data_IF_382270574663
#
_entry.id   IF_382270574663
#
_cell.length_a   1.000
_cell.length_b   1.000
_cell.length_c   1.000
_cell.angle_alpha   90.00
_cell.angle_beta   90.00
_cell.angle_gamma   90.00
#
_symmetry.space_group_name_H-M   'P 1'
#
loop_
_entity.id
_entity.type
_entity.pdbx_description
1 polymer ?
#
# COMPACT_ATOMS: atom_id res chain seq x y z
N UNK A 1 -14.64 14.12 20.45
CA UNK A 1 -13.66 12.45 20.22
C UNK A 1 -12.99 12.43 18.82
N UNK A 2 -12.22 12.98 18.32
CA UNK A 2 -11.56 12.29 16.57
C UNK A 2 -11.27 10.62 16.71
N UNK A 3 -12.00 10.23 16.28
CA UNK A 3 -11.79 8.89 15.81
C UNK A 3 -10.65 8.21 14.70
N UNK A 4 -9.56 7.97 15.63
CA UNK A 4 -8.72 7.41 14.62
C UNK A 4 -8.85 6.78 14.29
N UNK A 5 -8.22 5.97 13.04
CA UNK A 5 -8.03 4.88 12.12
C UNK A 5 -7.49 2.90 13.47
N UNK A 6 -7.67 2.32 13.14
CA UNK A 6 -6.80 1.83 14.25
C UNK A 6 -4.90 1.37 14.05
N UNK A 7 -4.80 1.73 12.52
CA UNK A 7 -3.29 1.79 12.31
C UNK A 7 -2.86 3.59 13.01
N UNK A 8 -3.57 3.96 12.51
CA UNK A 8 -3.48 5.69 13.40
C UNK A 8 -3.37 5.76 14.63
N UNK A 9 -4.63 4.69 15.59
CA UNK A 9 -3.94 4.45 16.84
C UNK A 9 -3.11 3.97 17.78
N UNK A 10 -2.24 2.72 16.55
CA UNK A 10 -0.86 2.30 16.61
C UNK A 10 0.21 3.13 16.34
N UNK A 11 0.22 4.21 15.47
CA UNK A 11 1.14 5.11 14.93
C UNK A 11 1.67 5.98 16.30
N UNK A 12 0.46 6.86 16.67
CA UNK A 12 -0.17 7.49 17.96
C UNK A 12 0.77 6.45 19.26
N UNK A 13 0.49 5.42 19.18
CA UNK A 13 0.81 4.80 20.60
C UNK A 13 2.39 4.28 20.99
N UNK A 14 2.64 3.88 19.54
CA UNK A 14 3.99 4.00 19.23
C UNK A 14 4.95 4.94 19.27
N UNK A 15 4.77 6.23 18.93
CA UNK A 15 5.25 7.36 19.19
C UNK A 15 5.12 7.77 20.51
N UNK A 16 3.87 7.81 21.23
CA UNK A 16 4.02 7.21 22.81
C UNK A 16 4.74 6.91 23.35
N UNK A 17 4.83 5.54 23.39
CA UNK A 17 5.77 4.66 23.99
C UNK A 17 7.03 5.19 23.79
N UNK A 18 7.67 5.37 22.53
CA UNK A 18 8.98 6.07 22.69
C UNK A 18 9.17 7.05 23.41
N UNK A 19 8.69 8.02 23.16
CA UNK A 19 8.80 9.41 23.84
C UNK A 19 8.91 9.38 25.55
N UNK A 20 8.58 8.04 25.98
CA UNK A 20 8.57 8.16 27.85
C UNK A 20 9.59 6.60 27.55
N UNK A 21 10.43 5.98 26.56
CA UNK A 21 11.46 5.48 26.53
C UNK A 21 10.48 3.93 27.00
N UNK A 22 9.97 3.79 26.06
CA UNK A 22 9.20 1.93 26.13
C UNK A 22 8.67 1.63 27.36
N UNK A 23 8.09 2.82 28.00
CA UNK A 23 6.87 2.76 29.30
C UNK A 23 5.40 2.86 28.46
N UNK A 24 4.56 2.78 29.45
CA UNK A 24 2.99 2.70 29.03
C UNK A 24 3.10 4.45 29.60
N UNK A 25 2.66 4.91 28.32
CA UNK A 25 2.32 6.24 28.40
C UNK A 25 0.84 7.17 28.65
N UNK A 26 1.01 8.25 29.72
CA UNK A 26 -0.14 8.48 30.20
C UNK A 26 -1.01 8.97 29.12
N UNK A 27 -2.38 9.11 29.56
CA UNK A 27 -3.24 10.08 28.46
C UNK A 27 -3.11 10.93 28.36
N UNK A 28 -2.45 11.99 29.14
CA UNK A 28 -2.26 13.61 28.86
C UNK A 28 -1.16 13.20 27.25
N UNK A 29 0.05 12.35 27.81
CA UNK A 29 0.91 12.23 26.43
C UNK A 29 0.65 12.00 25.02
N UNK A 30 -0.23 10.39 25.28
CA UNK A 30 -1.09 10.04 24.17
C UNK A 30 -2.14 11.61 23.26
N UNK A 31 -2.58 12.25 24.54
CA UNK A 31 -3.61 13.02 23.60
C UNK A 31 -2.33 14.63 23.13
N UNK A 32 -1.12 14.67 23.60
CA UNK A 32 -0.46 15.77 22.96
C UNK A 32 0.72 15.03 21.62
N UNK A 33 0.58 13.60 21.75
CA UNK A 33 1.23 13.32 20.35
C UNK A 33 -0.02 13.18 19.27
N UNK A 34 -1.35 13.11 19.82
CA UNK A 34 -2.64 13.36 18.31
C UNK A 34 -2.45 14.30 18.52
N UNK A 35 -2.39 15.49 19.00
CA UNK A 35 -2.99 17.17 18.58
C UNK A 35 -1.54 17.44 18.00
N UNK A 36 0.18 16.67 18.47
CA UNK A 36 1.10 17.76 17.16
C UNK A 36 0.74 16.45 16.14
N UNK A 37 0.34 15.63 15.81
CA UNK A 37 0.40 14.84 14.54
C UNK A 37 -0.74 15.83 13.98
N UNK A 38 -1.60 16.43 14.23
CA UNK A 38 -3.01 17.02 13.91
C UNK A 38 -2.43 18.56 13.26
N UNK A 39 -1.47 19.04 14.09
CA UNK A 39 -0.87 20.52 14.07
C UNK A 39 0.03 20.17 12.90
N UNK A 40 1.20 19.29 12.53
CA UNK A 40 1.74 18.84 11.55
C UNK A 40 0.90 18.15 10.33
N UNK A 41 -0.23 18.07 10.22
CA UNK A 41 -1.41 17.89 9.26
C UNK A 41 -2.23 18.98 8.49
N UNK A 42 -1.40 20.51 9.23
CA UNK A 42 -2.46 21.60 8.39
C UNK A 42 -2.38 21.26 6.92
N UNK A 43 -1.36 20.72 6.20
CA UNK A 43 -1.55 20.52 5.02
C UNK A 43 -2.79 19.17 4.52
N UNK A 44 -3.72 19.30 3.78
CA UNK A 44 -4.49 18.22 3.79
C UNK A 44 -3.96 17.40 2.58
N UNK A 45 -4.15 15.78 3.14
CA UNK A 45 -3.82 14.94 2.35
C UNK A 45 -4.13 14.78 1.11
N UNK A 46 -2.82 14.91 0.63
CA UNK A 46 -3.22 15.52 -1.31
C UNK A 46 -3.13 14.09 -2.17
N UNK A 47 -3.43 13.00 -1.48
CA UNK A 47 -3.88 11.84 -2.52
C UNK A 47 -4.92 11.84 -2.86
N UNK A 48 -5.23 11.13 -4.22
CA UNK A 48 -6.16 11.16 -4.78
C UNK A 48 -6.64 9.72 -5.07
N UNK A 49 -7.96 9.25 -5.03
CA UNK A 49 -8.13 7.87 -5.33
C UNK A 49 -7.90 7.73 -6.67
N UNK A 50 -7.34 6.05 -7.10
CA UNK A 50 -6.42 5.86 -8.03
C UNK A 50 -5.18 6.09 -8.50
N UNK A 51 -4.46 7.03 -7.44
CA UNK A 51 -3.16 7.32 -7.98
C UNK A 51 -2.46 6.04 -7.37
N UNK A 52 -1.30 6.31 -8.16
CA UNK A 52 -0.02 5.63 -7.93
C UNK A 52 0.87 5.88 -6.86
N UNK A 53 1.72 4.95 -6.19
CA UNK A 53 2.43 5.79 -5.05
C UNK A 53 3.46 4.62 -4.87
N UNK A 54 4.64 4.76 -4.04
CA UNK A 54 5.51 4.02 -3.47
C UNK A 54 5.20 4.22 -2.68
N UNK A 55 5.51 2.58 -1.47
CA UNK A 55 5.52 2.28 0.02
C UNK A 55 6.96 2.34 0.36
N UNK A 56 7.12 3.50 1.10
CA UNK A 56 8.60 3.61 2.04
C UNK A 56 8.53 2.72 3.38
N UNK A 57 8.46 1.61 2.88
CA UNK A 57 8.32 0.73 4.75
C UNK A 57 8.79 1.07 5.63
N UNK A 58 10.44 1.99 5.41
CA UNK A 58 11.02 2.26 6.50
C UNK A 58 10.82 1.44 8.04
N UNK A 59 10.20 1.96 8.94
CA UNK A 59 9.89 1.85 9.88
C UNK A 59 8.67 0.94 10.32
N UNK A 60 8.04 0.95 9.67
CA UNK A 60 6.87 0.05 9.52
C UNK A 60 7.05 -1.58 9.72
N UNK A 61 6.77 -2.18 10.97
CA UNK A 61 6.48 -3.56 10.50
C UNK A 61 5.45 -4.20 9.94
N UNK A 62 4.31 -3.90 9.28
CA UNK A 62 2.82 -3.96 8.56
C UNK A 62 3.99 -3.79 6.85
N UNK A 63 4.75 -3.48 6.74
CA UNK A 63 4.95 -2.78 5.69
C UNK A 63 5.92 -3.67 5.14
N UNK A 64 6.68 -4.43 5.72
CA UNK A 64 7.88 -5.28 5.82
C UNK A 64 7.88 -6.11 4.51
N UNK A 65 8.74 -6.03 3.65
CA UNK A 65 9.18 -6.56 2.60
C UNK A 65 8.47 -5.90 1.19
N UNK A 66 7.93 -4.80 1.92
CA UNK A 66 7.23 -3.79 0.51
C UNK A 66 8.01 -2.88 0.40
N UNK A 67 8.71 -2.62 1.00
CA UNK A 67 9.83 -1.62 0.59
C UNK A 67 10.22 -1.11 -0.85
N UNK A 68 9.40 0.10 -1.51
CA UNK A 68 10.15 0.38 -2.81
C UNK A 68 9.33 -0.10 -3.60
N UNK A 69 7.65 -0.99 -3.38
CA UNK A 69 6.55 -1.62 -3.97
C UNK A 69 5.60 -0.20 -4.52
N UNK A 70 5.63 -0.43 -5.64
CA UNK A 70 3.96 0.52 -5.81
C UNK A 70 2.97 0.04 -5.21
N UNK A 71 1.76 0.75 -5.22
CA UNK A 71 0.50 0.45 -4.79
C UNK A 71 -0.34 1.64 -5.43
N UNK A 72 -1.56 1.42 -5.12
CA UNK A 72 -2.74 2.19 -5.51
C UNK A 72 -3.66 2.84 -4.68
N UNK A 73 -3.85 3.97 -4.51
CA UNK A 73 -4.66 4.88 -3.59
C UNK A 73 -5.90 3.76 -3.70
N UNK A 74 -7.06 2.92 -2.50
CA UNK A 74 -8.28 3.04 -2.82
C UNK A 74 -9.14 3.46 -1.81
N UNK A 75 -8.10 4.41 -0.69
CA UNK A 75 -9.09 4.93 -0.16
C UNK A 75 -8.27 6.35 0.65
N UNK A 76 -8.60 7.07 0.39
CA UNK A 76 -8.00 8.79 1.01
C UNK A 76 -8.26 9.04 2.44
N UNK A 77 -7.86 9.00 3.25
CA UNK A 77 -8.15 9.84 4.74
C UNK A 77 -7.24 10.91 5.27
N UNK A 78 -7.54 11.40 6.49
CA UNK A 78 -6.88 12.57 6.57
C UNK A 78 -5.64 12.25 6.81
N UNK A 79 -4.51 11.40 7.64
CA UNK A 79 -3.63 11.35 7.33
C UNK A 79 -2.66 9.59 6.62
N UNK A 80 -3.70 9.04 6.38
CA UNK A 80 -3.05 7.64 5.59
C UNK A 80 -4.07 7.61 4.06
N UNK A 81 -3.29 6.66 3.41
CA UNK A 81 -4.22 5.84 2.08
C UNK A 81 -4.79 4.60 2.56
N UNK A 82 -5.38 4.12 2.85
CA UNK A 82 -5.55 2.69 2.22
C UNK A 82 -4.80 2.19 0.87
N UNK A 83 -3.58 1.47 0.62
CA UNK A 83 -3.25 1.56 -0.97
C UNK A 83 -3.30 -0.12 -0.70
N UNK A 84 -3.82 -0.32 -2.28
CA UNK A 84 -4.21 -1.63 -2.68
C UNK A 84 -2.79 -1.90 -3.65
N UNK A 85 -2.21 -2.95 -3.00
CA UNK A 85 -0.74 -3.66 -3.51
C UNK A 85 -0.71 -4.86 -4.22
N UNK A 86 -0.15 -5.74 -4.76
CA UNK A 86 -0.32 -7.15 -5.45
C UNK A 86 -0.94 -8.36 -4.51
N UNK A 87 -0.64 -7.81 -2.96
CA UNK A 87 -0.72 -9.19 -2.22
C UNK A 87 -2.36 -8.90 -1.22
N UNK A 88 -2.40 -7.52 -1.39
CA UNK A 88 -3.55 -6.87 -0.33
C UNK A 88 -4.00 -5.53 -0.67
N UNK A 89 -4.65 -5.12 0.59
CA UNK A 89 -4.85 -3.86 1.04
C UNK A 89 -4.67 -2.97 2.13
N UNK A 90 -3.66 -2.42 2.35
CA UNK A 90 -2.76 -1.90 3.62
C UNK A 90 -3.39 -0.07 3.80
N UNK A 91 -3.53 -0.21 5.40
CA UNK A 91 -3.87 1.38 5.16
C UNK A 91 -1.72 1.94 5.81
N UNK A 92 -1.88 2.96 5.26
CA UNK A 92 -0.36 3.42 5.12
C UNK A 92 -0.20 4.96 5.23
N UNK A 93 0.01 5.16 6.43
CA UNK A 93 0.62 7.03 7.08
C UNK A 93 1.18 7.43 5.95
N UNK A 94 0.80 8.71 5.55
CA UNK A 94 1.22 9.56 4.54
C UNK A 94 2.87 9.62 5.06
N UNK A 95 3.64 9.27 5.99
CA UNK A 95 5.41 9.47 5.73
C UNK A 95 6.35 8.22 5.29
N UNK A 96 5.38 7.71 4.80
CA UNK A 96 5.71 5.89 4.32
C UNK A 96 5.06 6.21 2.93
N UNK A 97 4.23 6.91 2.20
CA UNK A 97 3.85 6.91 0.94
C UNK A 97 5.18 7.85 0.65
N UNK A 98 5.43 7.59 -0.80
CA UNK A 98 6.36 8.72 -1.90
C UNK A 98 5.41 9.19 -3.38
N UNK A 99 4.91 10.06 -3.25
CA UNK A 99 4.30 10.83 -4.70
C UNK A 99 5.39 9.70 -5.81
N UNK A 100 4.52 9.41 -7.03
CA UNK A 100 5.50 9.61 -8.21
C UNK A 100 4.61 10.35 -8.98
N UNK A 101 4.78 11.33 -9.47
CA UNK A 101 3.99 12.03 -10.42
C UNK A 101 4.38 11.59 -11.84
N UNK A 102 3.85 10.31 -11.99
CA UNK A 102 3.93 9.26 -13.17
C UNK A 102 2.82 9.95 -13.80
N UNK A 103 3.44 10.03 -15.39
CA UNK A 103 1.98 10.67 -16.26
C UNK A 103 0.88 9.51 -16.22
N UNK A 104 -0.35 10.01 -16.41
CA UNK A 104 -1.75 9.26 -16.66
C UNK A 104 -1.52 8.09 -17.47
N UNK A 105 -1.42 7.82 -18.10
CA UNK A 105 -1.58 6.97 -19.23
C UNK A 105 -0.62 5.88 -18.23
N UNK A 106 0.68 5.76 -18.02
CA UNK A 106 1.57 5.05 -16.93
C UNK A 106 0.84 4.66 -15.04
N UNK A 107 -0.18 5.46 -14.93
CA UNK A 107 -0.77 5.18 -13.94
C UNK A 107 -2.03 4.04 -14.16
N UNK A 108 -2.46 4.38 -14.97
CA UNK A 108 -3.49 3.61 -15.75
C UNK A 108 -2.92 1.52 -16.35
N UNK A 109 -1.55 1.82 -16.82
CA UNK A 109 -0.88 0.50 -16.99
C UNK A 109 -0.83 -0.33 -15.35
N UNK A 110 -0.34 0.34 -14.18
CA UNK A 110 -0.31 -0.16 -13.10
C UNK A 110 -1.41 -0.53 -12.68
N UNK A 111 -2.18 0.41 -12.62
CA UNK A 111 -4.06 -0.35 -12.32
C UNK A 111 -4.00 -1.61 -12.92
N UNK A 112 -4.14 -1.64 -13.79
CA UNK A 112 -4.53 -2.86 -14.54
C UNK A 112 -3.88 -3.80 -14.66
N UNK A 113 -2.19 -4.17 -14.55
CA UNK A 113 -1.43 -4.98 -13.74
C UNK A 113 -1.91 -5.47 -12.65
N UNK A 114 -1.88 -4.33 -11.58
CA UNK A 114 -2.43 -5.10 -9.99
C UNK A 114 -3.46 -5.70 -9.60
N UNK A 115 -4.30 -5.12 -10.72
CA UNK A 115 -6.12 -5.76 -11.26
C UNK A 115 -5.68 -6.99 -11.52
N UNK A 116 -5.42 -7.34 -12.68
CA UNK A 116 -4.91 -8.80 -13.39
C UNK A 116 -4.20 -9.58 -12.51
N UNK A 117 -3.11 -9.15 -11.73
CA UNK A 117 -2.65 -9.70 -10.12
C UNK A 117 -3.33 -10.04 -9.10
N UNK A 118 -4.11 -9.70 -8.64
CA UNK A 118 -5.23 -9.64 -7.83
C UNK A 118 -6.33 -10.73 -7.95
N UNK A 119 -6.79 -10.93 -9.46
CA UNK A 119 -7.77 -11.31 -9.84
C UNK A 119 -7.19 -13.18 -9.98
N UNK A 120 -5.91 -13.07 -10.02
CA UNK A 120 -5.33 -14.52 -10.15
C UNK A 120 -5.17 -14.81 -8.83
N UNK A 121 -4.44 -13.81 -7.70
CA UNK A 121 -4.51 -14.39 -6.30
C UNK A 121 -5.81 -14.78 -5.76
N UNK A 122 -6.68 -13.98 -6.29
CA UNK A 122 -8.20 -14.43 -5.69
C UNK A 122 -8.81 -15.81 -6.31
N UNK A 123 -7.90 -16.96 -7.02
CA UNK A 123 -7.92 -18.04 -7.14
C UNK A 123 -8.00 -19.07 -6.38
N UNK A 124 -8.69 -19.66 -5.45
CA UNK A 124 -7.95 -20.74 -4.76
C UNK A 124 -7.65 -21.34 -4.87
N UNK A 125 -7.32 -22.46 -6.33
CA UNK A 125 -6.65 -23.45 -6.87
C UNK A 125 -5.43 -22.92 -7.26
N UNK A 126 -5.10 -21.52 -6.90
CA UNK A 126 -3.54 -20.86 -7.11
C UNK A 126 -2.43 -21.66 -6.91
N UNK A 127 -1.74 -22.08 -7.36
CA UNK A 127 -0.46 -23.02 -7.08
C UNK A 127 0.86 -21.99 -6.52
N UNK A 128 1.85 -22.89 -5.98
CA UNK A 128 2.61 -21.90 -5.16
C UNK A 128 3.75 -21.75 -5.90
N UNK A 129 4.02 -22.28 -6.94
CA UNK A 129 4.74 -21.67 -8.16
C UNK A 129 4.15 -20.36 -8.98
N UNK A 130 2.91 -20.59 -9.10
CA UNK A 130 2.06 -19.55 -9.48
C UNK A 130 2.19 -18.33 -8.74
N UNK A 131 2.03 -18.29 -7.11
CA UNK A 131 1.84 -17.44 -6.52
C UNK A 131 3.30 -16.55 -6.58
N UNK A 132 4.43 -17.35 -7.06
CA UNK A 132 5.55 -16.64 -6.04
C UNK A 132 5.79 -16.26 -7.59
N UNK A 133 5.51 -16.26 -9.00
CA UNK A 133 5.40 -15.14 -10.28
C UNK A 133 4.79 -14.34 -9.80
N UNK A 134 3.31 -14.48 -9.41
CA UNK A 134 2.92 -13.26 -8.74
C UNK A 134 3.14 -12.15 -7.94
N UNK A 135 3.61 -12.95 -7.25
CA UNK A 135 4.74 -12.15 -6.17
C UNK A 135 6.01 -11.23 -6.34
N UNK A 136 6.58 -11.76 -7.29
CA UNK A 136 7.87 -11.43 -8.27
C UNK A 136 7.49 -10.02 -9.55
N UNK A 137 6.08 -10.31 -9.46
CA UNK A 137 5.51 -9.40 -10.33
C UNK A 137 5.05 -7.79 -10.21
N UNK A 138 4.38 -8.59 -8.42
CA UNK A 138 3.84 -7.20 -7.41
C UNK A 138 5.04 -6.29 -7.39
N UNK A 139 6.25 -6.96 -6.97
CA UNK A 139 7.21 -6.36 -6.10
C UNK A 139 7.90 -5.75 -7.12
N UNK A 140 8.07 -5.38 -8.28
CA UNK A 140 8.69 -5.06 -9.47
C UNK A 140 8.33 -3.33 -8.78
N UNK A 141 9.49 -2.47 -9.35
CA UNK A 141 9.79 -1.59 -9.19
C UNK A 141 9.24 -0.45 -10.16
N UNK A 142 9.74 -0.92 -11.55
CA UNK A 142 9.19 0.01 -12.56
C UNK A 142 7.87 -0.02 -12.71
N UNK A 143 7.34 0.64 -13.81
CA UNK A 143 5.60 0.92 -13.70
C UNK A 143 5.08 0.13 -15.11
N UNK A 144 5.80 -0.97 -15.67
CA UNK A 144 5.55 -1.58 -16.55
C UNK A 144 6.13 -3.44 -16.29
N UNK A 145 5.55 -4.44 -17.21
CA UNK A 145 5.80 -5.56 -17.47
C UNK A 145 6.76 -5.53 -18.78
N UNK A 146 7.73 -6.13 -18.75
CA UNK A 146 8.75 -6.42 -19.70
C UNK A 146 7.75 -7.38 -20.90
N UNK A 147 8.83 -7.61 -22.19
CA UNK A 147 7.86 -8.79 -23.09
C UNK A 147 7.56 -9.75 -22.43
N UNK A 148 8.33 -10.56 -21.61
CA UNK A 148 8.61 -11.83 -20.57
C UNK A 148 7.75 -12.06 -19.64
N UNK A 149 7.60 -10.73 -18.18
CA UNK A 149 6.64 -10.75 -17.63
C UNK A 149 5.74 -10.67 -18.32
N UNK A 150 4.93 -10.31 -18.78
CA UNK A 150 3.64 -9.92 -19.51
C UNK A 150 3.18 -11.58 -20.01
N UNK A 151 4.20 -12.00 -20.76
CA UNK A 151 4.11 -13.62 -21.19
C UNK A 151 3.64 -14.65 -19.82
N UNK A 152 4.04 -14.14 -19.14
CA UNK A 152 4.09 -15.04 -17.62
C UNK A 152 3.05 -14.63 -17.30
N UNK A 153 2.42 -13.31 -17.35
CA UNK A 153 1.20 -12.86 -16.33
C UNK A 153 0.07 -13.66 -17.29
N UNK A 154 0.05 -13.41 -18.79
CA UNK A 154 -1.12 -14.17 -19.61
C UNK A 154 -0.93 -15.58 -19.69
N UNK A 155 0.51 -16.32 -19.34
CA UNK A 155 0.01 -17.50 -18.62
C UNK A 155 -0.64 -18.29 -18.10
N UNK A 156 -0.37 -17.48 -17.16
CA UNK A 156 -1.23 -17.68 -15.68
C UNK A 156 -3.01 -17.17 -15.52
N UNK A 157 -2.71 -16.53 -16.61
CA UNK A 157 -4.36 -16.07 -16.53
C UNK A 157 -5.00 -16.57 -17.79
N UNK A 158 -3.98 -17.04 -18.57
CA UNK A 158 -4.72 -18.40 -18.86
C UNK A 158 -4.93 -19.75 -18.58
N UNK A 159 -4.42 -19.89 -17.90
CA UNK A 159 -4.15 -21.56 -16.95
C UNK A 159 -5.07 -21.37 -15.89
N UNK A 160 -5.40 -20.10 -15.20
CA UNK A 160 -5.96 -20.20 -14.30
C UNK A 160 -7.64 -19.38 -14.63
N UNK A 161 -8.11 -19.93 -15.82
CA UNK A 161 -9.27 -19.41 -16.37
C UNK A 161 -10.10 -17.54 -15.94
N UNK A 162 -8.90 -16.27 -15.91
CA UNK A 162 -8.91 -15.20 -15.03
C UNK A 162 -9.27 -14.39 -16.42
N UNK A 163 -9.34 -14.89 -17.88
CA UNK A 163 -9.37 -13.78 -19.07
C UNK A 163 -10.52 -13.03 -18.66
N UNK A 164 -10.60 -11.70 -19.15
CA UNK A 164 -11.26 -10.89 -19.70
C UNK A 164 -11.96 -11.15 -20.68
N UNK A 165 -12.93 -11.39 -21.36
CA UNK A 165 -13.45 -11.36 -22.69
C UNK A 165 -13.37 -10.05 -22.98
N UNK A 166 -12.63 -9.86 -24.05
CA UNK A 166 -12.54 -8.44 -24.63
C UNK A 166 -13.39 -7.73 -25.54
#
# INVERSE_FOLDING_TARGET
MTKLEPQEQQEVWLTAVELVGGKVPTGRIVKDVVQKIMERSKLPNTYQWGEVCQILAKDNPELRGKGGCWGIVARVNDFSCTVKTWDGEYAVGLQHLKFYNYLSAVCEQMREICDRINRLRENENLEEAARAVLKHLGELKQPYLTGVEEKLLMLLESEYGVRIIL
#
